data_IF_203861081138
#
_entry.id   IF_203861081138
#
_cell.length_a   1.000
_cell.length_b   1.000
_cell.length_c   1.000
_cell.angle_alpha   90.00
_cell.angle_beta   90.00
_cell.angle_gamma   90.00
#
_symmetry.space_group_name_H-M   'P 1'
#
loop_
_entity.id
_entity.type
_entity.pdbx_description
1 polymer ?
#
# COMPACT_ATOMS: atom_id res chain seq x y z
N UNK A 1 12.05 12.23 44.91
CA UNK A 1 11.49 12.19 43.95
C UNK A 1 13.09 12.20 43.37
N UNK A 2 13.73 11.35 42.59
CA UNK A 2 15.30 11.85 42.05
C UNK A 2 14.39 12.38 40.31
N UNK A 3 14.62 13.60 40.20
CA UNK A 3 14.51 13.68 39.04
C UNK A 3 15.64 13.26 38.06
N UNK A 4 15.28 13.13 36.48
CA UNK A 4 16.44 12.77 35.98
C UNK A 4 16.91 13.90 35.54
N UNK A 5 18.73 13.71 35.72
CA UNK A 5 19.66 14.55 35.62
C UNK A 5 19.45 15.27 34.12
N UNK A 6 19.62 16.53 34.59
CA UNK A 6 19.56 17.58 33.03
C UNK A 6 20.51 17.14 31.72
N UNK A 7 21.58 16.41 31.81
CA UNK A 7 22.23 15.34 31.16
C UNK A 7 21.36 14.78 30.38
N UNK A 8 20.98 13.17 31.02
CA UNK A 8 19.87 12.57 30.61
C UNK A 8 18.85 12.78 30.14
N UNK A 9 17.66 14.27 30.66
CA UNK A 9 17.04 14.49 29.79
C UNK A 9 17.36 15.44 28.66
N UNK A 10 18.47 15.68 28.30
CA UNK A 10 18.82 15.73 27.05
C UNK A 10 19.33 14.72 26.10
N UNK A 11 20.16 13.69 26.64
CA UNK A 11 20.21 12.65 25.97
C UNK A 11 19.17 12.26 25.34
N UNK A 12 17.77 11.74 26.06
CA UNK A 12 16.52 11.47 25.66
C UNK A 12 16.11 12.53 24.55
N UNK A 13 16.16 13.84 24.95
CA UNK A 13 15.40 14.63 23.95
C UNK A 13 16.02 15.06 22.17
N UNK A 14 17.16 14.36 22.43
CA UNK A 14 18.63 13.98 21.01
C UNK A 14 17.89 12.58 20.78
N UNK A 15 17.89 11.92 21.49
CA UNK A 15 17.27 10.86 20.87
C UNK A 15 15.98 10.94 20.12
N UNK A 16 15.02 11.60 20.68
CA UNK A 16 13.31 12.02 20.12
C UNK A 16 14.02 12.66 18.73
N UNK A 17 14.57 14.09 18.75
CA UNK A 17 14.95 14.37 17.73
C UNK A 17 15.60 13.79 16.35
N UNK A 18 16.51 13.05 17.16
CA UNK A 18 16.76 11.75 15.84
C UNK A 18 16.01 11.09 15.37
N UNK A 19 15.08 10.29 15.66
CA UNK A 19 13.95 9.24 15.30
C UNK A 19 12.96 10.27 14.82
N UNK A 20 12.58 11.46 15.25
CA UNK A 20 11.62 12.42 14.25
C UNK A 20 12.12 12.79 12.46
N UNK A 21 13.69 12.86 12.88
CA UNK A 21 14.45 13.23 11.77
C UNK A 21 14.08 12.36 10.88
N UNK A 22 14.42 11.32 11.12
CA UNK A 22 14.83 9.81 10.62
C UNK A 22 13.21 9.81 10.07
N UNK A 23 12.16 9.79 11.00
CA UNK A 23 10.93 9.43 10.25
C UNK A 23 10.84 10.13 9.08
N UNK A 24 10.41 11.89 9.55
CA UNK A 24 10.64 12.78 8.23
C UNK A 24 11.15 12.45 7.30
N UNK A 25 12.27 12.21 7.26
CA UNK A 25 13.23 12.00 5.76
C UNK A 25 12.88 10.49 5.37
N UNK A 26 12.64 9.75 5.73
CA UNK A 26 11.62 8.32 5.49
C UNK A 26 10.17 9.18 4.61
N UNK A 27 9.98 9.60 5.31
CA UNK A 27 8.22 10.26 4.65
C UNK A 27 9.13 11.29 3.73
N UNK A 28 9.28 12.23 3.66
CA UNK A 28 9.97 12.90 2.50
C UNK A 28 10.51 12.47 0.95
N UNK A 29 11.01 11.28 1.49
CA UNK A 29 11.85 10.37 0.05
C UNK A 29 10.33 9.37 -0.53
N UNK A 30 9.11 8.81 0.49
CA UNK A 30 8.46 8.54 0.02
C UNK A 30 7.40 9.27 -1.13
N UNK A 31 6.90 10.37 -0.72
CA UNK A 31 6.13 11.57 -1.22
C UNK A 31 6.39 11.93 -3.05
N UNK A 32 7.55 11.63 -3.79
CA UNK A 32 7.10 11.50 -5.31
C UNK A 32 6.67 9.80 -5.87
N UNK A 33 7.02 9.20 -4.63
CA UNK A 33 6.28 7.52 -5.19
C UNK A 33 4.86 8.00 -5.17
N UNK A 34 3.77 8.84 -4.41
CA UNK A 34 2.72 8.83 -4.50
C UNK A 34 2.26 9.81 -5.88
N UNK A 35 2.98 10.19 -5.90
CA UNK A 35 2.79 11.44 -7.49
C UNK A 35 2.82 9.85 -8.59
N UNK A 36 3.61 9.54 -8.42
CA UNK A 36 4.47 8.84 -9.68
C UNK A 36 3.27 7.54 -10.09
N UNK A 37 2.76 6.80 -8.54
CA UNK A 37 1.99 5.85 -8.79
C UNK A 37 0.47 6.24 -9.06
N UNK A 38 -0.13 7.20 -8.73
CA UNK A 38 -1.29 8.07 -9.21
C UNK A 38 -1.09 8.57 -10.70
N UNK A 39 -0.18 8.85 -11.17
CA UNK A 39 0.65 9.36 -12.66
C UNK A 39 0.16 7.69 -13.36
N UNK A 40 0.87 6.94 -13.05
CA UNK A 40 0.86 5.51 -13.53
C UNK A 40 -1.02 4.88 -13.63
N UNK A 41 -1.56 5.28 -12.64
CA UNK A 41 -3.28 4.99 -13.15
C UNK A 41 -3.76 6.11 -14.10
N UNK A 42 -3.56 7.00 -13.72
CA UNK A 42 -4.29 7.63 -15.04
C UNK A 42 -3.59 7.82 -16.47
N UNK A 43 -1.77 7.44 -16.72
CA UNK A 43 -1.60 6.94 -17.86
C UNK A 43 -2.53 5.46 -18.37
N UNK A 44 -2.86 4.79 -17.28
CA UNK A 44 -3.62 3.51 -17.94
C UNK A 44 -4.92 3.40 -18.52
N UNK A 45 -5.71 4.69 -17.98
CA UNK A 45 -6.59 5.03 -18.12
C UNK A 45 -6.83 5.57 -19.37
N UNK A 46 -5.95 6.66 -19.56
CA UNK A 46 -5.68 7.07 -20.86
C UNK A 46 -5.29 6.53 -22.29
N UNK A 47 -4.57 5.53 -21.80
CA UNK A 47 -3.84 4.38 -22.53
C UNK A 47 -5.38 3.68 -23.41
N UNK A 48 -6.09 3.30 -22.21
CA UNK A 48 -7.51 2.18 -22.42
C UNK A 48 -8.25 2.90 -23.46
N UNK A 49 -8.35 4.51 -23.72
CA UNK A 49 -9.48 5.36 -24.14
C UNK A 49 -8.79 4.92 -25.66
N UNK A 50 -7.51 5.24 -25.70
CA UNK A 50 -7.21 4.92 -26.84
C UNK A 50 -7.17 4.08 -27.66
N UNK A 51 -6.73 2.47 -26.95
CA UNK A 51 -7.08 0.79 -27.18
C UNK A 51 -8.30 0.87 -28.03
N UNK A 52 -9.48 1.28 -26.89
CA UNK A 52 -10.78 1.41 -27.42
C UNK A 52 -10.89 2.09 -28.96
N UNK A 53 -10.42 3.41 -28.73
CA UNK A 53 -10.60 3.99 -30.10
C UNK A 53 -10.16 3.56 -31.06
N UNK A 54 -8.75 3.04 -30.95
CA UNK A 54 -7.63 2.03 -32.26
C UNK A 54 -9.35 1.06 -32.90
N UNK A 55 -9.22 0.19 -31.44
CA UNK A 55 -10.35 -0.95 -31.88
C UNK A 55 -11.94 -0.62 -32.54
N UNK A 56 -12.29 0.44 -32.26
CA UNK A 56 -13.48 1.13 -33.17
C UNK A 56 -12.71 1.30 -34.43
N UNK A 57 -12.09 2.11 -34.98
CA UNK A 57 -11.37 2.31 -36.31
C UNK A 57 -11.45 0.74 -36.88
N UNK A 58 -10.49 -0.36 -36.25
CA UNK A 58 -10.57 -1.80 -36.61
C UNK A 58 -12.29 -1.94 -37.33
N UNK A 59 -12.74 -1.76 -36.63
CA UNK A 59 -14.21 -2.30 -36.52
C UNK A 59 -14.75 -2.07 -38.03
N UNK A 60 -14.60 -0.65 -37.77
CA UNK A 60 -15.07 0.52 -38.96
C UNK A 60 -14.64 -0.22 -40.01
N UNK A 61 -13.25 -0.50 -40.26
CA UNK A 61 -12.52 -0.79 -41.26
C UNK A 61 -13.20 -2.45 -41.81
N UNK A 62 -13.19 -2.61 -40.52
CA UNK A 62 -13.97 -4.57 -41.32
C UNK A 62 -15.40 -4.15 -41.87
N UNK A 63 -16.36 -3.54 -41.37
CA UNK A 63 -17.70 -3.54 -41.75
C UNK A 63 -17.23 -2.95 -43.36
N UNK A 64 -16.40 -1.73 -43.98
CA UNK A 64 -16.26 -1.53 -45.33
C UNK A 64 -16.30 -2.44 -45.94
N UNK A 65 -15.36 -2.89 -45.63
CA UNK A 65 -14.76 -4.17 -46.27
C UNK A 65 -15.78 -5.77 -46.81
N UNK A 66 -16.61 -5.40 -45.69
CA UNK A 66 -17.51 -6.78 -45.57
C UNK A 66 -18.50 -5.82 -46.41
N UNK A 67 -19.37 -4.59 -46.62
CA UNK A 67 -19.95 -4.15 -46.90
C UNK A 67 -19.63 -4.23 -48.84
N UNK A 68 -18.49 -4.27 -49.00
CA UNK A 68 -17.50 -3.84 -50.45
C UNK A 68 -18.09 -5.38 -50.89
N UNK A 69 -17.13 -6.85 -50.31
CA UNK A 69 -17.82 -8.47 -50.51
C UNK A 69 -18.89 -8.42 -50.85
N UNK A 70 -20.12 -8.05 -50.03
CA UNK A 70 -21.22 -8.19 -49.77
C UNK A 70 -21.31 -7.76 -51.44
N UNK A 71 -21.77 -6.61 -51.52
CA UNK A 71 -21.57 -5.51 -53.05
C UNK A 71 -21.46 -6.80 -54.17
N UNK A 72 -20.24 -7.31 -54.15
CA UNK A 72 -19.48 -7.73 -54.98
C UNK A 72 -20.05 -9.02 -55.15
N UNK A 73 -20.57 -9.54 -54.24
CA UNK A 73 -20.83 -11.14 -54.19
C UNK A 73 -22.58 -10.66 -54.70
N UNK A 74 -23.39 -10.13 -54.61
CA UNK A 74 -24.64 -9.76 -55.15
C UNK A 74 -25.12 -9.31 -56.24
N UNK A 75 -23.81 -8.97 -57.04
CA UNK A 75 -23.39 -8.36 -58.43
C UNK A 75 -23.06 -9.39 -59.06
N UNK A 76 -22.05 -10.59 -58.55
CA UNK A 76 -21.96 -11.63 -59.58
C UNK A 76 -23.40 -12.84 -58.97
N UNK A 77 -24.11 -12.82 -58.29
CA UNK A 77 -25.30 -13.61 -58.08
C UNK A 77 -26.00 -12.86 -59.56
N UNK A 78 -26.30 -11.68 -59.47
CA UNK A 78 -27.40 -10.86 -60.34
C UNK A 78 -26.79 -11.56 -62.22
N UNK A 79 -25.34 -11.19 -61.94
CA UNK A 79 -24.67 -12.21 -63.05
C UNK A 79 -25.16 -13.59 -63.87
N UNK A 80 -25.08 -14.17 -62.43
CA UNK A 80 -25.11 -15.81 -62.62
C UNK A 80 -26.84 -15.71 -62.74
N UNK A 81 -27.74 -15.15 -62.49
CA UNK A 81 -29.44 -15.62 -62.44
C UNK A 81 -29.67 -15.37 -64.17
N UNK A 82 -29.21 -13.95 -64.63
CA UNK A 82 -29.08 -13.63 -66.00
C UNK A 82 -28.45 -15.04 -66.95
N UNK A 83 -27.13 -15.07 -66.55
CA UNK A 83 -27.06 -16.63 -67.05
C UNK A 83 -27.86 -17.96 -66.67
N UNK A 84 -28.61 -18.28 -66.13
CA UNK A 84 -29.52 -19.16 -65.89
C UNK A 84 -30.24 -19.31 -66.74
N UNK A 85 -31.14 -17.64 -66.50
CA UNK A 85 -31.92 -17.77 -67.56
C UNK A 85 -31.66 -17.99 -69.25
N UNK A 86 -30.48 -18.06 -69.64
CA UNK A 86 -30.07 -17.74 -70.85
C UNK A 86 -29.37 -19.52 -70.92
N UNK A 87 -29.68 -19.89 -69.77
CA UNK A 87 -29.02 -21.40 -69.93
C UNK A 87 -29.85 -22.56 -71.46
N UNK A 88 -28.83 -22.99 -71.77
CA UNK A 88 -29.48 -23.96 -73.23
C UNK A 88 -29.29 -25.71 -72.71
N UNK A 89 -28.64 -26.16 -71.12
CA UNK A 89 -29.04 -27.67 -71.21
C UNK A 89 -28.90 -27.55 -69.94
N UNK A 90 -29.44 -28.76 -69.07
CA UNK A 90 -29.86 -28.89 -67.67
C UNK A 90 -28.38 -28.68 -67.08
N UNK A 91 -27.15 -28.71 -67.37
CA UNK A 91 -25.99 -29.02 -66.91
C UNK A 91 -25.06 -27.72 -66.73
N UNK A 92 -25.76 -27.06 -67.64
CA UNK A 92 -25.11 -25.21 -67.16
C UNK A 92 -26.03 -24.54 -66.09
N UNK A 93 -27.35 -24.74 -66.20
CA UNK A 93 -28.43 -24.53 -65.44
C UNK A 93 -28.05 -24.89 -63.78
N UNK A 94 -27.48 -26.04 -63.71
CA UNK A 94 -27.02 -27.02 -62.06
C UNK A 94 -25.53 -25.94 -61.90
N UNK A 95 -24.96 -25.81 -62.87
CA UNK A 95 -23.75 -24.91 -62.54
C UNK A 95 -23.80 -23.87 -61.95
N UNK A 96 -24.81 -22.82 -62.84
CA UNK A 96 -25.47 -21.65 -62.31
C UNK A 96 -26.36 -21.48 -60.92
N UNK A 97 -27.10 -22.47 -60.51
CA UNK A 97 -27.65 -22.84 -59.49
C UNK A 97 -26.96 -22.96 -58.17
N UNK A 98 -25.27 -23.97 -58.84
CA UNK A 98 -24.58 -23.79 -57.63
C UNK A 98 -24.13 -23.13 -57.00
N UNK A 99 -23.19 -21.71 -58.14
CA UNK A 99 -22.06 -20.54 -57.64
C UNK A 99 -23.50 -19.68 -57.09
N UNK A 100 -24.78 -19.24 -57.26
CA UNK A 100 -25.46 -19.01 -56.71
C UNK A 100 -25.85 -18.82 -55.28
N UNK A 101 -25.99 -20.43 -55.04
CA UNK A 101 -26.16 -21.27 -53.66
C UNK A 101 -24.98 -20.98 -52.88
N UNK A 102 -23.62 -21.18 -53.51
CA UNK A 102 -22.22 -20.74 -53.37
C UNK A 102 -22.16 -19.29 -52.42
N UNK A 103 -22.29 -18.16 -53.45
CA UNK A 103 -22.33 -17.15 -52.98
C UNK A 103 -23.32 -16.36 -52.24
N UNK A 104 -24.58 -17.16 -52.29
CA UNK A 104 -25.75 -16.64 -51.42
C UNK A 104 -24.96 -17.02 -49.84
N UNK A 105 -24.20 -17.79 -49.19
CA UNK A 105 -23.97 -18.94 -48.36
C UNK A 105 -22.86 -18.26 -47.96
N UNK A 106 -22.18 -17.54 -48.70
CA UNK A 106 -20.85 -16.81 -48.14
C UNK A 106 -21.21 -15.17 -47.87
N UNK A 107 -22.43 -14.29 -48.50
CA UNK A 107 -23.12 -13.12 -48.42
C UNK A 107 -23.99 -13.38 -46.75
N UNK A 108 -24.31 -14.66 -46.63
CA UNK A 108 -24.97 -14.52 -44.69
C UNK A 108 -23.55 -14.94 -44.34
N UNK A 109 -22.72 -15.86 -44.45
CA UNK A 109 -21.47 -15.30 -43.79
C UNK A 109 -20.64 -14.12 -42.97
N UNK A 110 -20.65 -13.47 -44.00
CA UNK A 110 -20.46 -11.63 -44.26
C UNK A 110 -21.68 -11.34 -43.47
N UNK A 111 -22.40 -11.32 -43.41
CA UNK A 111 -23.72 -10.77 -42.80
C UNK A 111 -23.59 -10.99 -41.23
N UNK A 112 -23.24 -12.49 -40.74
CA UNK A 112 -23.01 -12.88 -39.39
C UNK A 112 -21.50 -12.39 -38.75
N UNK A 113 -20.44 -12.19 -39.71
CA UNK A 113 -19.23 -11.28 -39.30
C UNK A 113 -19.87 -9.65 -39.26
N UNK A 114 -20.52 -9.26 -39.65
CA UNK A 114 -21.20 -8.01 -39.83
C UNK A 114 -21.71 -7.60 -38.03
N UNK A 115 -22.48 -8.52 -37.90
CA UNK A 115 -23.46 -8.32 -36.52
C UNK A 115 -22.40 -8.69 -35.93
N UNK A 116 -21.30 -9.42 -35.67
CA UNK A 116 -20.48 -9.53 -34.68
C UNK A 116 -19.54 -8.44 -34.41
N UNK A 117 -18.91 -7.48 -35.45
CA UNK A 117 -18.47 -6.33 -35.86
C UNK A 117 -18.92 -5.13 -34.93
N UNK A 118 -20.42 -5.10 -35.15
CA UNK A 118 -21.48 -4.51 -34.40
C UNK A 118 -21.56 -4.37 -33.39
N UNK A 119 -21.66 -6.11 -32.69
CA UNK A 119 -21.37 -6.40 -30.68
C UNK A 119 -20.26 -5.65 -30.61
N UNK A 120 -19.21 -5.82 -30.87
CA UNK A 120 -17.80 -5.47 -30.91
C UNK A 120 -17.83 -4.02 -30.32
N UNK A 121 -18.44 -3.24 -31.41
CA UNK A 121 -18.34 -1.72 -31.27
C UNK A 121 -18.91 -1.72 -30.49
N UNK A 122 -20.36 -1.99 -29.52
CA UNK A 122 -20.96 -1.68 -28.36
C UNK A 122 -20.55 -1.96 -27.73
N UNK A 123 -19.14 -2.58 -27.76
CA UNK A 123 -18.44 -2.89 -25.91
C UNK A 123 -17.38 -2.10 -25.91
N UNK A 124 -16.97 -1.50 -27.41
CA UNK A 124 -15.53 -1.19 -27.23
C UNK A 124 -15.96 0.98 -26.92
N UNK A 125 -17.03 0.60 -27.68
CA UNK A 125 -17.83 2.15 -27.26
C UNK A 125 -18.45 2.31 -26.13
N UNK A 126 -18.73 1.37 -25.24
CA UNK A 126 -18.91 1.34 -23.78
C UNK A 126 -17.74 1.62 -22.65
N UNK A 127 -16.45 1.03 -23.30
CA UNK A 127 -15.37 0.85 -22.72
C UNK A 127 -14.72 2.13 -22.65
N UNK A 128 -14.47 2.94 -24.10
CA UNK A 128 -14.36 4.13 -24.35
C UNK A 128 -15.03 5.45 -23.25
N UNK A 129 -16.12 5.00 -23.34
CA UNK A 129 -17.08 6.01 -22.77
C UNK A 129 -16.77 5.52 -21.06
N UNK A 130 -16.38 4.89 -20.24
CA UNK A 130 -15.67 4.22 -18.91
C UNK A 130 -14.53 4.74 -18.98
N UNK A 131 -13.50 4.50 -19.47
CA UNK A 131 -12.33 5.06 -19.73
C UNK A 131 -12.24 6.80 -19.52
N UNK A 132 -13.10 7.73 -20.65
CA UNK A 132 -13.15 8.83 -20.29
C UNK A 132 -13.48 9.53 -19.09
N UNK A 133 -13.95 8.92 -18.84
CA UNK A 133 -15.04 8.96 -17.29
C UNK A 133 -13.89 9.10 -16.11
N UNK A 134 -13.36 7.40 -16.47
CA UNK A 134 -12.31 7.13 -14.79
C UNK A 134 -10.97 8.24 -15.37
N UNK A 135 -10.47 8.83 -16.57
CA UNK A 135 -9.96 9.35 -16.98
C UNK A 135 -9.88 10.88 -16.29
N UNK A 136 -10.95 11.32 -16.61
CA UNK A 136 -11.68 12.19 -15.94
C UNK A 136 -11.31 13.01 -13.91
N UNK A 137 -11.72 11.39 -13.65
CA UNK A 137 -11.99 11.30 -12.28
C UNK A 137 -10.65 11.40 -11.51
N UNK A 138 -9.24 10.54 -12.24
CA UNK A 138 -8.15 10.51 -12.40
C UNK A 138 -7.02 11.83 -12.24
N UNK A 139 -7.89 12.65 -13.40
CA UNK A 139 -6.88 14.06 -13.57
C UNK A 139 -7.16 15.19 -12.02
N UNK A 140 -8.31 14.69 -12.23
CA UNK A 140 -8.96 15.46 -10.36
C UNK A 140 -7.96 14.98 -9.50
N UNK A 141 -7.81 13.70 -9.18
CA UNK A 141 -7.38 12.68 -7.97
C UNK A 141 -5.80 12.95 -8.22
N UNK A 142 -5.09 13.41 -9.44
CA UNK A 142 -3.70 13.59 -9.50
C UNK A 142 -3.33 14.89 -8.86
N UNK A 143 -4.41 16.04 -9.60
CA UNK A 143 -4.04 17.54 -8.72
C UNK A 143 -3.79 17.06 -7.61
N UNK A 144 -5.20 17.04 -7.13
CA UNK A 144 -5.13 17.13 -5.87
C UNK A 144 -3.96 16.25 -4.57
N UNK A 145 -3.65 15.33 -5.50
CA UNK A 145 -2.22 14.64 -4.39
C UNK A 145 -1.26 15.22 -5.03
N UNK A 146 -0.51 15.97 -5.96
CA UNK A 146 0.18 16.69 -6.32
C UNK A 146 0.22 18.16 -5.17
N UNK A 147 -0.88 18.78 -4.68
CA UNK A 147 -1.02 20.03 -4.07
C UNK A 147 -0.87 19.39 -2.58
N UNK A 148 -1.40 18.56 -2.40
CA UNK A 148 -1.03 17.56 -0.99
C UNK A 148 -0.06 17.52 -0.62
N UNK A 149 1.16 16.48 -1.66
CA UNK A 149 2.30 16.23 -1.50
C UNK A 149 3.15 17.54 -1.79
N UNK A 150 2.72 18.72 -2.57
CA UNK A 150 3.64 19.83 -2.25
C UNK A 150 3.67 20.59 -0.88
N UNK A 151 2.58 20.37 -0.29
CA UNK A 151 2.06 21.30 0.69
C UNK A 151 2.52 20.25 2.41
N UNK A 152 3.01 19.13 2.05
CA UNK A 152 3.83 18.00 3.13
C UNK A 152 4.99 18.30 2.85
N UNK A 153 5.60 18.27 1.54
CA UNK A 153 7.22 18.71 1.11
C UNK A 153 7.69 19.87 1.81
N UNK A 154 6.86 20.74 1.93
CA UNK A 154 7.27 22.48 2.35
C UNK A 154 7.35 22.08 3.98
N UNK A 155 5.99 21.61 4.33
CA UNK A 155 6.09 21.57 6.15
C UNK A 155 7.05 20.51 6.41
N UNK A 156 7.55 19.29 6.33
CA UNK A 156 8.58 18.44 6.53
C UNK A 156 10.17 19.01 6.50
N UNK A 157 10.05 19.57 5.45
CA UNK A 157 11.09 20.58 5.34
C UNK A 157 11.54 21.76 6.55
N UNK A 158 10.42 22.43 6.28
CA UNK A 158 10.59 23.12 7.72
C UNK A 158 10.74 22.65 9.07
N UNK A 159 10.33 21.61 9.22
CA UNK A 159 10.28 20.52 10.71
C UNK A 159 11.75 19.88 10.58
N UNK A 160 12.27 19.38 9.64
CA UNK A 160 13.54 19.24 9.38
C UNK A 160 14.60 20.14 9.37
N UNK A 161 14.52 21.21 9.24
CA UNK A 161 14.97 22.57 9.92
C UNK A 161 15.32 23.04 11.10
N UNK A 162 13.58 22.75 11.88
CA UNK A 162 13.77 23.52 13.51
C UNK A 162 14.35 22.30 13.72
N UNK A 163 14.47 21.28 13.72
CA UNK A 163 15.07 19.88 14.31
C UNK A 163 16.43 19.97 14.40
N UNK A 164 17.08 20.08 12.98
CA UNK A 164 18.46 20.50 12.56
C UNK A 164 19.20 21.41 13.59
N UNK A 165 18.62 22.27 13.81
CA UNK A 165 18.88 23.61 14.88
C UNK A 165 18.67 23.29 16.49
N UNK A 166 17.68 22.34 16.55
CA UNK A 166 17.61 21.78 18.11
C UNK A 166 18.56 20.72 18.37
N UNK A 167 18.70 19.79 17.36
CA UNK A 167 19.99 18.97 16.99
C UNK A 167 21.49 19.70 17.54
N UNK A 168 21.82 20.77 17.02
CA UNK A 168 22.95 21.32 16.74
C UNK A 168 23.00 22.05 18.62
N UNK A 169 21.76 22.39 18.71
CA UNK A 169 21.77 23.32 20.36
C UNK A 169 22.06 21.95 21.17
N UNK A 170 21.59 20.62 21.18
CA UNK A 170 21.69 19.71 22.05
C UNK A 170 22.61 19.16 22.22
N UNK A 171 23.30 18.82 21.23
CA UNK A 171 24.75 18.24 20.75
C UNK A 171 25.77 19.11 21.18
N UNK A 172 26.05 20.58 21.30
CA UNK A 172 26.51 21.63 21.70
C UNK A 172 26.69 21.69 23.34
N UNK A 173 25.23 21.56 23.63
CA UNK A 173 25.35 21.71 25.29
C UNK A 173 25.68 20.13 25.96
N UNK A 174 25.94 18.91 25.17
CA UNK A 174 25.84 17.86 25.33
C UNK A 174 27.40 17.39 25.30
N UNK A 175 27.96 18.29 24.36
CA UNK A 175 29.82 17.93 24.60
C UNK A 175 30.42 18.80 25.38
N UNK A 176 29.55 19.77 26.56
CA UNK A 176 30.14 20.01 27.51
C UNK A 176 30.16 19.45 28.90
N UNK A 177 29.33 18.17 29.02
CA UNK A 177 29.43 17.33 29.86
C UNK A 177 30.46 15.66 29.38
N UNK A 178 31.34 14.89 30.87
CA UNK A 178 31.96 14.04 30.83
C UNK A 178 32.78 14.24 29.05
N UNK A 179 33.19 15.40 29.07
CA UNK A 179 34.33 15.75 27.44
C UNK A 179 33.33 15.04 26.59
N UNK A 180 32.55 14.94 26.35
CA UNK A 180 31.31 14.42 25.24
C UNK A 180 32.11 12.73 25.32
N UNK A 181 32.45 12.24 26.30
CA UNK A 181 32.15 10.58 26.12
C UNK A 181 31.03 10.20 26.09
N UNK A 182 29.85 10.69 26.75
CA UNK A 182 28.66 10.19 26.86
C UNK A 182 28.01 9.99 25.20
N UNK A 183 27.77 11.49 24.84
CA UNK A 183 27.61 11.88 23.49
C UNK A 183 28.09 10.59 22.64
N UNK A 184 29.59 10.59 22.37
CA UNK A 184 30.61 9.64 21.35
C UNK A 184 29.77 8.01 21.90
N UNK A 185 29.52 7.61 22.85
CA UNK A 185 28.58 6.64 23.44
C UNK A 185 27.01 6.13 22.81
N UNK A 186 27.03 7.37 23.18
CA UNK A 186 25.36 7.49 22.36
C UNK A 186 25.24 6.96 21.03
N UNK A 187 26.61 7.97 20.10
CA UNK A 187 26.15 8.02 18.55
C UNK A 187 26.88 6.56 18.28
N UNK A 188 27.55 5.76 18.78
CA UNK A 188 28.01 4.88 18.36
C UNK A 188 26.95 3.49 18.43
N UNK A 189 26.01 3.77 19.41
CA UNK A 189 25.20 2.87 19.53
C UNK A 189 23.86 3.04 18.99
N UNK A 190 23.53 4.59 18.63
CA UNK A 190 22.51 4.88 18.03
C UNK A 190 23.06 4.42 16.26
N UNK A 191 23.94 4.97 15.93
CA UNK A 191 24.43 4.42 14.60
C UNK A 191 24.23 2.88 14.02
N UNK A 192 24.66 1.74 15.17
CA UNK A 192 24.38 0.33 15.18
C UNK A 192 23.04 -0.01 15.08
N UNK A 193 23.35 0.52 16.08
CA UNK A 193 21.40 0.06 16.61
C UNK A 193 19.78 0.76 16.53
N UNK A 194 20.09 1.96 15.82
CA UNK A 194 18.96 2.94 16.13
C UNK A 194 18.53 3.83 16.51
N UNK A 195 18.80 3.11 18.18
CA UNK A 195 18.77 4.31 19.08
C UNK A 195 19.95 3.91 20.23
N UNK A 196 20.51 4.97 20.75
CA UNK A 196 21.55 5.33 21.85
C UNK A 196 20.96 4.70 23.35
N UNK A 197 19.70 5.36 23.89
CA UNK A 197 19.11 5.34 24.82
C UNK A 197 18.48 3.68 25.09
N UNK A 198 18.38 3.47 25.96
CA UNK A 198 17.13 2.48 26.45
C UNK A 198 16.06 3.02 27.56
N UNK A 199 14.79 2.28 28.31
CA UNK A 199 14.31 2.84 29.30
C UNK A 199 14.70 1.57 30.05
N UNK A 200 14.59 1.85 31.69
CA UNK A 200 14.66 0.38 32.66
C UNK A 200 13.53 0.35 32.67
N UNK A 201 13.04 -0.55 32.37
CA UNK A 201 11.39 -0.90 32.82
C UNK A 201 10.76 -2.25 33.67
N UNK A 202 10.51 -2.38 34.60
CA UNK A 202 10.33 -3.36 35.28
C UNK A 202 11.51 -4.30 35.56
N UNK A 203 12.58 -4.34 35.54
CA UNK A 203 14.10 -4.49 35.42
C UNK A 203 14.32 -5.30 34.21
N UNK A 204 13.88 -4.62 33.29
CA UNK A 204 14.51 -4.86 31.69
C UNK A 204 14.82 -3.74 31.31
N UNK A 205 15.64 -3.78 29.80
CA UNK A 205 15.90 -2.97 29.49
C UNK A 205 14.94 -2.82 28.14
N UNK A 206 14.16 -1.60 27.84
CA UNK A 206 13.21 -1.57 26.72
C UNK A 206 14.11 -1.77 25.30
N UNK A 207 15.30 -1.62 25.05
CA UNK A 207 15.62 -1.78 23.81
C UNK A 207 16.31 -3.21 23.09
N UNK A 208 16.63 -4.15 24.13
CA UNK A 208 17.03 -5.53 24.21
C UNK A 208 15.97 -6.94 24.63
N UNK A 209 15.38 -6.40 25.70
CA UNK A 209 14.39 -6.71 26.26
C UNK A 209 14.82 -7.87 27.21
N UNK A 210 16.36 -7.85 27.45
CA UNK A 210 16.91 -8.60 28.37
C UNK A 210 16.92 -7.73 29.80
N UNK A 211 16.80 -8.78 31.12
CA UNK A 211 16.53 -8.90 32.45
C UNK A 211 18.15 -8.09 32.91
N UNK A 212 17.72 -6.68 33.63
CA UNK A 212 18.42 -6.05 34.45
C UNK A 212 19.08 -6.49 35.71
N UNK A 213 20.06 -6.93 36.17
CA UNK A 213 21.03 -6.93 37.68
C UNK A 213 20.49 -6.41 38.68
N UNK A 214 20.01 -6.70 39.69
CA UNK A 214 19.08 -6.47 40.47
C UNK A 214 19.95 -4.73 41.31
N UNK A 215 21.41 -5.18 41.43
CA UNK A 215 22.62 -4.20 41.60
C UNK A 215 22.29 -2.57 40.72
N UNK A 216 22.17 -3.28 39.15
CA UNK A 216 22.32 -2.47 38.30
C UNK A 216 21.01 -1.47 38.33
N UNK A 217 20.34 -2.25 38.38
CA UNK A 217 18.53 -1.95 38.53
C UNK A 217 18.20 -0.66 39.83
N UNK A 218 18.87 -1.11 41.02
CA UNK A 218 18.76 -0.24 42.19
C UNK A 218 19.85 1.36 41.67
N UNK A 219 20.97 1.09 41.44
CA UNK A 219 21.62 2.10 41.11
C UNK A 219 20.71 3.36 39.55
N UNK A 220 20.06 2.76 38.89
CA UNK A 220 19.50 3.36 38.04
C UNK A 220 18.53 4.31 38.52
N UNK A 221 17.55 3.28 39.54
CA UNK A 221 16.76 4.10 40.43
C UNK A 221 16.99 5.37 41.38
N UNK A 222 18.47 5.54 41.89
CA UNK A 222 19.61 6.55 42.39
C UNK A 222 19.94 7.17 41.25
N UNK A 223 19.31 7.07 40.14
CA UNK A 223 19.41 8.35 39.19
C UNK A 223 20.72 8.05 38.45
N UNK A 224 21.32 7.50 38.19
CA UNK A 224 22.56 6.89 38.09
C UNK A 224 22.12 6.25 36.44
N UNK A 225 23.40 6.67 35.26
CA UNK A 225 22.93 6.16 34.08
C UNK A 225 24.01 5.53 33.66
N UNK A 226 23.89 4.08 32.81
CA UNK A 226 24.64 2.97 32.86
C UNK A 226 24.57 2.53 32.00
N UNK A 227 25.11 1.59 31.00
CA UNK A 227 25.46 1.03 30.04
C UNK A 227 24.75 -0.65 29.85
N UNK A 228 23.77 -0.35 29.14
CA UNK A 228 22.95 -2.02 29.27
C UNK A 228 23.82 -3.12 28.99
N UNK A 229 24.48 -4.10 29.77
CA UNK A 229 25.30 -5.42 29.24
C UNK A 229 25.27 -5.62 28.54
N UNK A 230 24.19 -6.26 27.46
CA UNK A 230 23.51 -7.45 26.69
C UNK A 230 23.68 -6.34 25.36
N UNK A 231 23.03 -5.24 25.32
CA UNK A 231 23.10 -3.92 24.31
C UNK A 231 24.22 -2.91 24.38
N UNK A 232 24.58 -2.45 25.09
CA UNK A 232 25.60 -1.46 25.38
C UNK A 232 24.91 -0.23 25.08
N UNK A 233 23.24 0.34 24.75
CA UNK A 233 22.62 0.83 25.21
C UNK A 233 22.80 1.57 26.43
N UNK A 234 22.75 3.17 26.24
CA UNK A 234 22.52 3.93 27.76
C UNK A 234 21.54 4.10 27.98
N UNK A 235 21.18 2.93 29.42
CA UNK A 235 20.09 3.11 30.20
C UNK A 235 19.76 4.25 31.55
N UNK A 236 18.52 4.57 31.20
CA UNK A 236 17.88 5.50 32.21
C UNK A 236 16.52 4.90 32.93
N UNK A 237 16.31 5.38 34.24
CA UNK A 237 15.15 5.20 35.08
C UNK A 237 14.67 6.59 34.90
N UNK A 238 13.13 6.30 34.44
CA UNK A 238 12.24 7.52 34.45
C UNK A 238 10.49 7.08 36.00
N UNK A 239 11.07 7.44 36.69
CA UNK A 239 9.68 7.46 37.79
C UNK A 239 8.14 7.05 37.23
N UNK A 240 8.09 7.66 35.94
CA UNK A 240 6.97 8.54 35.60
C UNK A 240 5.94 7.20 34.74
N UNK A 241 7.02 6.68 34.21
CA UNK A 241 6.78 5.49 33.75
C UNK A 241 7.16 3.77 34.04
N UNK A 242 6.66 3.57 35.09
CA UNK A 242 6.77 2.38 35.81
C UNK A 242 5.21 1.87 36.09
N UNK A 243 4.67 0.77 35.19
CA UNK A 243 3.78 0.46 35.81
C UNK A 243 2.91 0.38 36.96
N UNK A 244 1.70 1.15 37.78
CA UNK A 244 1.68 0.77 39.22
C UNK A 244 1.63 -0.20 39.40
N UNK A 245 2.08 -0.84 40.67
CA UNK A 245 2.57 -1.97 41.03
C UNK A 245 0.94 -2.71 41.40
N UNK A 246 1.32 -3.66 40.45
CA UNK A 246 -0.07 -4.79 40.14
C UNK A 246 -0.48 -4.94 41.78
N UNK A 247 -1.65 -4.12 42.49
CA UNK A 247 -2.14 -4.63 43.69
C UNK A 247 -2.01 -6.35 43.93
N UNK A 248 -1.32 -6.42 44.93
CA UNK A 248 -0.96 -7.94 45.32
C UNK A 248 -3.03 -8.26 44.89
N UNK A 249 -3.15 -9.92 44.12
CA UNK A 249 -4.27 -10.47 44.36
C UNK A 249 -4.44 -10.59 45.81
N UNK A 250 -5.28 -9.85 46.86
CA UNK A 250 -5.54 -10.22 47.88
C UNK A 250 -5.90 -11.57 48.75
N UNK A 251 -5.03 -12.53 49.41
CA UNK A 251 -5.03 -14.29 49.40
C UNK A 251 -6.38 -13.96 49.63
N UNK A 252 -7.36 -14.75 48.74
CA UNK A 252 -8.50 -15.27 49.11
C UNK A 252 -8.40 -16.33 50.19
N UNK A 253 -9.06 -16.12 51.11
CA UNK A 253 -9.00 -16.80 52.30
C UNK A 253 -9.17 -17.83 52.07
N UNK A 254 -8.26 -19.20 52.39
CA UNK A 254 -9.00 -20.57 52.47
C UNK A 254 -9.60 -21.25 52.76
N UNK A 255 -11.22 -20.63 53.77
CA UNK A 255 -12.22 -21.33 54.43
C UNK A 255 -13.18 -21.45 54.05
N UNK A 256 -13.19 -21.75 52.75
CA UNK A 256 -14.77 -22.85 52.20
C UNK A 256 -14.26 -24.25 51.86
N UNK A 257 -13.39 -24.77 52.55
CA UNK A 257 -13.23 -26.68 52.21
C UNK A 257 -13.96 -27.32 53.24
N UNK A 258 -14.53 -27.07 53.79
CA UNK A 258 -15.53 -27.73 55.01
C UNK A 258 -17.08 -27.75 54.97
N UNK A 259 -17.48 -28.98 54.22
CA UNK A 259 -18.86 -29.11 54.15
C UNK A 259 -19.63 -30.23 53.35
N UNK A 260 -18.64 -31.13 52.98
CA UNK A 260 -19.32 -32.30 53.10
C UNK A 260 -20.26 -33.14 53.58
N UNK A 261 -21.71 -32.70 53.91
CA UNK A 261 -22.85 -33.05 54.34
C UNK A 261 -22.82 -34.86 53.82
N UNK A 262 -22.48 -36.04 54.61
CA UNK A 262 -22.85 -37.55 54.39
C UNK A 262 -24.00 -37.63 54.65
N UNK A 263 -25.14 -37.94 53.60
CA UNK A 263 -26.64 -38.06 53.20
C UNK A 263 -26.10 -39.89 53.28
N UNK A 264 -27.08 -40.29 55.01
CA UNK A 264 -26.88 -42.02 54.87
C UNK A 264 -28.34 -42.20 53.91
N UNK A 265 -28.32 -43.13 53.10
CA UNK A 265 -29.05 -43.93 52.39
C UNK A 265 -29.70 -44.74 53.80
N UNK A 266 -30.82 -44.81 53.93
CA UNK A 266 -31.44 -45.58 54.98
C UNK A 266 -32.02 -46.90 53.51
N UNK A 267 -32.05 -47.71 53.68
CA UNK A 267 -32.40 -49.13 53.37
C UNK A 267 -33.42 -49.01 54.14
N UNK A 268 -34.99 -49.48 53.46
CA UNK A 268 -35.73 -50.13 54.22
C UNK A 268 -37.19 -50.31 53.84
N UNK A 269 -37.24 -52.06 53.30
CA UNK A 269 -38.32 -52.53 53.04
C UNK A 269 -39.28 -51.91 51.58
#
# INVERSE_FOLDING_TARGET
>A
MNELATETKRLVRLQAVELERTRLTAALKALPGEIVAADNQLKAAKKAVVDAEVGLKREELSRASIELEVATLRAKIARFRTQLDAAQNASQAQAFEHQIGFATAEITRLEDNELTSMENTEVLERDRARGIELAAKLTATVALIRARVGEQDVEFREQLALLKTEREALRTELATFDDGARLAHFDRIAGSKGTGLARAVGQQCSGCRMGIRPQIWNQLRDGLVLPCESCSRILYFDPTMEPEPSRPKSAQSITDLGGSSIQRRQAGN
#
